data_IF_756945440578
#
_entry.id   IF_756945440578
#
_cell.length_a   1.000
_cell.length_b   1.000
_cell.length_c   1.000
_cell.angle_alpha   90.00
_cell.angle_beta   90.00
_cell.angle_gamma   90.00
#
_symmetry.space_group_name_H-M   'P 1'
#
loop_
_entity.id
_entity.type
_entity.pdbx_description
1 polymer ?
#
# COMPACT_ATOMS: atom_id res chain seq x y z
N UNK A 1 -18.80 15.94 3.17
CA UNK A 1 -19.08 15.00 3.23
C UNK A 1 -19.72 13.80 2.26
N UNK A 2 -20.18 14.69 0.76
CA UNK A 2 -20.44 13.93 -0.53
C UNK A 2 -19.53 13.88 -0.88
N UNK A 3 -18.52 14.96 -1.36
CA UNK A 3 -17.16 14.76 -2.29
C UNK A 3 -16.41 13.03 -1.41
N UNK A 4 -16.64 13.18 0.00
CA UNK A 4 -15.97 11.79 0.69
C UNK A 4 -16.41 10.84 0.13
N UNK A 5 -17.91 10.68 0.26
CA UNK A 5 -18.56 9.49 -0.56
C UNK A 5 -18.23 9.17 -1.60
N UNK A 6 -18.19 10.17 -2.91
CA UNK A 6 -17.70 9.76 -3.63
C UNK A 6 -16.21 8.98 -4.10
N UNK A 7 -15.10 10.20 -3.37
CA UNK A 7 -14.11 9.19 -3.34
C UNK A 7 -13.73 8.00 -3.04
N UNK A 8 -14.30 7.93 -1.39
CA UNK A 8 -14.17 6.58 -0.98
C UNK A 8 -15.59 5.18 -1.59
N UNK A 9 -16.15 5.45 -2.68
CA UNK A 9 -16.71 4.83 -4.10
C UNK A 9 -15.56 4.47 -5.02
N UNK A 10 -15.05 5.70 -5.17
CA UNK A 10 -14.03 5.38 -6.03
C UNK A 10 -12.98 4.79 -6.12
N UNK A 11 -12.39 4.73 -4.84
CA UNK A 11 -11.39 3.66 -4.70
C UNK A 11 -11.18 2.09 -4.02
N UNK A 12 -13.02 2.09 -3.33
CA UNK A 12 -13.59 0.97 -3.58
C UNK A 12 -13.46 0.18 -4.93
N UNK A 13 -14.26 1.12 -5.61
CA UNK A 13 -14.28 0.24 -7.38
C UNK A 13 -12.97 -0.10 -7.73
N UNK A 14 -11.63 0.53 -7.50
CA UNK A 14 -11.06 0.30 -8.02
C UNK A 14 -10.42 -0.81 -7.05
N UNK A 15 -10.25 -1.07 -6.00
CA UNK A 15 -10.11 -2.47 -5.21
C UNK A 15 -10.57 -3.94 -5.89
N UNK A 16 -11.76 -3.33 -6.14
CA UNK A 16 -12.84 -4.62 -6.38
C UNK A 16 -12.39 -4.86 -7.66
N UNK A 17 -11.94 -4.45 -9.07
CA UNK A 17 -11.28 -4.43 -9.59
C UNK A 17 -9.89 -5.02 -9.53
N UNK A 18 -9.27 -3.96 -9.27
CA UNK A 18 -7.54 -4.10 -9.36
C UNK A 18 -7.29 -5.39 -8.65
N UNK A 19 -7.56 -5.80 -7.60
CA UNK A 19 -7.76 -7.22 -6.57
C UNK A 19 -7.98 -8.40 -7.41
N UNK A 20 -8.77 -9.01 -7.51
CA UNK A 20 -8.91 -9.98 -8.74
C UNK A 20 -8.18 -9.89 -10.18
N UNK A 21 -8.29 -8.67 -10.49
CA UNK A 21 -7.49 -8.74 -11.75
C UNK A 21 -5.91 -9.28 -11.56
N UNK A 22 -5.25 -8.59 -10.47
CA UNK A 22 -4.24 -8.87 -9.87
C UNK A 22 -3.88 -10.22 -9.65
N UNK A 23 -4.93 -11.30 -8.99
CA UNK A 23 -4.86 -12.45 -8.99
C UNK A 23 -4.57 -12.81 -9.65
N UNK A 24 -5.45 -13.30 -11.08
CA UNK A 24 -5.50 -13.61 -12.08
C UNK A 24 -4.08 -13.85 -12.93
N UNK A 25 -3.68 -12.31 -13.30
CA UNK A 25 -2.47 -12.02 -13.53
C UNK A 25 -1.23 -12.81 -13.05
N UNK A 26 -0.87 -12.58 -11.51
CA UNK A 26 0.05 -13.03 -11.16
C UNK A 26 -0.35 -15.11 -11.00
N UNK A 27 -1.41 -15.68 -10.68
CA UNK A 27 -1.70 -16.66 -11.17
C UNK A 27 -0.63 -18.05 -11.52
N UNK A 28 -0.47 -17.93 -12.90
CA UNK A 28 0.96 -18.70 -13.38
C UNK A 28 1.89 -18.37 -12.55
N UNK A 29 2.48 -17.62 -12.44
CA UNK A 29 3.83 -17.30 -12.06
C UNK A 29 3.58 -17.91 -9.85
N UNK A 30 3.03 -17.51 -9.67
CA UNK A 30 2.84 -17.43 -8.29
C UNK A 30 2.47 -19.99 -8.21
N UNK A 31 1.68 -20.28 -8.96
CA UNK A 31 1.34 -21.66 -9.19
C UNK A 31 3.08 -22.27 -9.43
N UNK A 32 3.82 -21.85 -10.45
CA UNK A 32 4.89 -22.37 -10.66
C UNK A 32 6.49 -21.55 -9.70
N UNK A 33 6.06 -21.29 -8.67
CA UNK A 33 7.19 -21.07 -7.14
C UNK A 33 8.01 -19.94 -8.17
N UNK A 34 7.53 -19.26 -8.72
CA UNK A 34 8.29 -17.74 -9.87
C UNK A 34 7.97 -16.60 -8.96
N UNK A 35 8.95 -15.56 -9.02
CA UNK A 35 8.72 -13.94 -8.35
C UNK A 35 8.07 -13.31 -9.64
N UNK A 36 6.67 -13.11 -9.17
CA UNK A 36 5.74 -12.31 -10.22
C UNK A 36 6.34 -10.45 -9.78
N UNK A 37 7.27 -10.45 -10.96
CA UNK A 37 6.77 -9.18 -11.01
C UNK A 37 5.59 -7.88 -11.03
N UNK A 38 4.65 -8.59 -11.33
CA UNK A 38 3.17 -7.61 -11.23
C UNK A 38 2.18 -7.70 -10.00
N UNK A 39 2.84 -8.33 -8.86
CA UNK A 39 2.44 -8.49 -7.73
C UNK A 39 2.28 -7.25 -7.26
N UNK A 40 3.19 -6.17 -7.85
CA UNK A 40 2.99 -4.68 -7.20
C UNK A 40 1.26 -4.24 -7.48
N UNK A 41 0.53 -4.67 -7.91
CA UNK A 41 -0.88 -4.62 -8.90
C UNK A 41 -1.27 -5.18 -7.24
N UNK A 42 -1.65 -6.31 -7.02
CA UNK A 42 -2.10 -6.76 -5.78
C UNK A 42 -2.19 -5.45 -4.56
N UNK A 43 -0.62 -5.20 -4.39
CA UNK A 43 -0.56 -4.43 -3.75
C UNK A 43 -1.04 -2.56 -3.63
N UNK A 44 -0.96 -2.30 -4.87
CA UNK A 44 -2.11 -1.07 -5.05
C UNK A 44 -3.66 -1.30 -5.06
N UNK A 45 -4.00 -2.23 -5.06
CA UNK A 45 -5.49 -2.83 -5.05
C UNK A 45 -6.09 -2.74 -3.44
N UNK A 46 -5.14 -3.47 -2.94
CA UNK A 46 -5.08 -3.20 -1.28
C UNK A 46 -4.64 -2.11 -0.62
N UNK A 47 -3.89 -0.84 -1.31
CA UNK A 47 -3.78 0.61 -0.66
C UNK A 47 -5.30 0.87 -1.15
N UNK A 48 -5.58 0.85 -2.42
CA UNK A 48 -7.07 1.79 -2.85
C UNK A 48 -7.90 1.21 -2.32
N UNK A 49 -8.28 0.01 -1.70
CA UNK A 49 -8.77 -0.21 -0.62
C UNK A 49 -8.70 0.33 1.22
N UNK A 50 -7.63 0.15 1.31
CA UNK A 50 -7.23 0.94 2.78
C UNK A 50 -7.83 2.51 2.56
N UNK A 51 -7.61 3.21 1.15
CA UNK A 51 -7.81 4.42 0.59
C UNK A 51 -9.29 4.50 0.97
N UNK A 52 -10.09 3.67 0.84
CA UNK A 52 -11.55 3.49 1.01
C UNK A 52 -11.84 3.81 1.95
N UNK A 53 -11.58 2.90 2.92
CA UNK A 53 -11.95 3.08 4.22
C UNK A 53 -11.30 4.59 4.98
N UNK A 54 -9.94 4.87 4.37
CA UNK A 54 -9.49 6.40 5.00
C UNK A 54 -10.57 8.05 4.47
N UNK A 55 -11.25 7.73 3.01
CA UNK A 55 -11.75 8.71 2.23
C UNK A 55 -12.52 9.38 3.61
N UNK A 56 -13.32 9.07 4.22
CA UNK A 56 -14.40 9.70 5.05
C UNK A 56 -13.27 10.34 6.50
N UNK A 57 -12.14 10.00 6.78
CA UNK A 57 -11.34 10.22 7.56
C UNK A 57 -10.57 11.51 6.75
N UNK A 58 -9.98 11.46 5.80
CA UNK A 58 -8.88 12.47 5.10
C UNK A 58 -9.35 13.39 4.12
N UNK A 59 -10.39 13.13 3.94
CA UNK A 59 -11.19 14.08 2.71
C UNK A 59 -12.37 15.77 3.36
N UNK A 60 -12.36 15.60 4.60
CA UNK A 60 -13.01 17.09 5.28
C UNK A 60 -11.59 17.60 5.53
N UNK A 61 -10.48 17.75 5.63
CA UNK A 61 -9.03 18.21 4.98
C UNK A 61 -9.28 19.42 6.73
N UNK A 62 -9.30 18.56 7.36
CA UNK A 62 -9.69 18.98 9.31
C UNK A 62 -7.71 18.66 9.82
N UNK A 63 -8.00 19.38 11.51
CA UNK A 63 -6.73 19.65 11.84
C UNK A 63 -6.19 17.76 12.47
N UNK A 64 -7.37 17.19 12.11
CA UNK A 64 -7.17 15.85 12.23
C UNK A 64 -6.35 14.79 11.16
N UNK A 65 -7.25 15.79 10.28
CA UNK A 65 -6.34 14.88 8.80
C UNK A 65 -4.53 15.16 8.70
N UNK A 66 -5.04 16.57 9.02
CA UNK A 66 -3.32 17.01 9.15
C UNK A 66 -2.42 16.30 9.63
N UNK A 67 -3.03 15.89 11.23
CA UNK A 67 -2.45 14.76 12.06
C UNK A 67 -1.67 13.42 11.79
N UNK A 68 -3.07 12.76 11.16
CA UNK A 68 -2.73 11.87 10.96
C UNK A 68 -1.89 11.66 9.51
N UNK A 69 -2.44 12.27 8.80
CA UNK A 69 -1.38 12.38 7.37
C UNK A 69 0.45 12.94 8.14
N UNK A 70 0.40 13.90 8.59
CA UNK A 70 2.06 13.99 9.77
C UNK A 70 3.05 12.67 10.26
N UNK A 71 1.70 12.07 11.42
CA UNK A 71 2.60 11.15 11.79
C UNK A 71 2.69 9.85 10.89
N UNK A 72 2.20 9.66 10.49
CA UNK A 72 1.84 8.56 9.34
C UNK A 72 3.36 8.88 8.25
N UNK A 73 3.45 10.10 8.33
CA UNK A 73 4.87 10.20 7.35
C UNK A 73 6.10 10.26 8.01
N UNK A 74 6.52 10.48 9.44
CA UNK A 74 6.92 9.82 10.20
C UNK A 74 7.39 8.59 11.10
N UNK A 75 6.41 7.62 10.64
CA UNK A 75 6.05 6.57 10.79
C UNK A 75 6.75 5.55 9.30
N UNK A 76 6.38 5.72 8.30
CA UNK A 76 6.60 5.63 7.18
C UNK A 76 8.34 5.94 7.17
N UNK A 77 9.18 6.78 7.24
CA UNK A 77 10.37 7.26 7.56
C UNK A 77 10.79 6.20 7.50
N UNK A 78 10.77 5.91 9.34
CA UNK A 78 11.12 4.67 9.67
C UNK A 78 11.53 3.24 8.95
N UNK A 79 9.72 3.18 8.38
CA UNK A 79 9.40 1.80 8.02
C UNK A 79 10.47 1.53 6.42
N UNK A 80 11.16 2.97 5.64
CA UNK A 80 11.23 2.96 4.71
C UNK A 80 12.99 2.40 4.87
N UNK A 81 13.49 3.10 6.27
CA UNK A 81 15.03 2.77 6.62
C UNK A 81 14.93 1.40 6.91
N UNK A 82 14.03 0.62 7.69
CA UNK A 82 14.33 -0.09 8.16
C UNK A 82 13.67 -1.46 6.72
N UNK A 83 12.61 -1.44 5.77
CA UNK A 83 12.59 -2.02 4.90
C UNK A 83 14.06 -2.29 3.82
N UNK A 84 14.98 -1.00 4.02
CA UNK A 84 15.73 -0.83 2.82
C UNK A 84 17.48 -1.83 3.63
N UNK A 85 17.23 -1.57 5.24
CA UNK A 85 18.20 -2.16 5.54
C UNK A 85 17.93 -3.58 6.32
N UNK A 86 16.97 -4.05 5.73
CA UNK A 86 16.12 -5.31 5.87
C UNK A 86 16.35 -5.77 4.32
N UNK A 87 16.24 -5.27 3.26
CA UNK A 87 16.58 -6.17 1.86
C UNK A 87 18.34 -5.89 1.82
N UNK A 88 18.73 -5.16 2.25
CA UNK A 88 19.99 -5.19 1.73
C UNK A 88 21.13 -6.71 2.85
N UNK A 89 20.76 -6.90 3.95
CA UNK A 89 20.60 -7.83 4.48
C UNK A 89 20.34 -9.34 3.95
N UNK A 90 19.22 -9.00 3.54
CA UNK A 90 18.86 -10.39 3.04
C UNK A 90 19.16 -11.03 1.55
N UNK A 91 19.55 -9.82 0.22
CA UNK A 91 19.96 -10.15 -0.52
C UNK A 91 21.35 -10.11 -0.85
N UNK A 92 20.94 -11.89 -0.60
CA UNK A 92 22.26 -12.69 -0.42
C UNK A 92 22.81 -13.40 -2.62
N UNK A 93 22.80 -12.13 -2.95
CA UNK A 93 22.64 -12.39 -4.38
C UNK A 93 21.74 -13.18 -5.33
N UNK A 94 20.57 -13.62 -4.64
CA UNK A 94 19.47 -14.23 -4.79
C UNK A 94 18.25 -13.67 -5.78
N UNK A 95 18.22 -12.42 -5.46
CA UNK A 95 17.40 -11.56 -6.10
C UNK A 95 17.50 -10.57 -7.28
N UNK A 96 17.02 -10.49 -8.27
CA UNK A 96 17.43 -9.62 -9.14
C UNK A 96 17.14 -7.74 -8.80
N UNK A 97 17.51 -7.43 -9.21
CA UNK A 97 17.57 -5.42 -9.02
C UNK A 97 15.92 -5.26 -9.06
N UNK A 98 15.36 -5.61 -9.96
CA UNK A 98 14.10 -5.51 -10.11
C UNK A 98 13.06 -6.17 -9.47
N UNK A 99 13.12 -7.18 -8.65
CA UNK A 99 12.39 -8.07 -7.76
C UNK A 99 12.85 -6.99 -6.28
N UNK A 100 14.06 -6.78 -6.03
CA UNK A 100 14.38 -6.05 -4.80
C UNK A 100 13.54 -4.71 -4.81
N UNK A 101 13.52 -4.12 -5.88
CA UNK A 101 12.28 -2.44 -6.05
C UNK A 101 11.45 -2.88 -6.19
N UNK A 102 10.39 -4.09 -6.43
CA UNK A 102 9.31 -4.55 -6.48
C UNK A 102 8.54 -4.69 -5.34
N UNK A 103 9.85 -5.21 -4.06
CA UNK A 103 9.57 -5.55 -2.68
C UNK A 103 9.58 -4.55 -2.09
N UNK A 104 9.85 -3.72 -2.04
CA UNK A 104 10.70 -2.05 -1.62
C UNK A 104 9.37 -1.63 -1.86
N UNK A 105 8.46 -1.36 -3.01
CA UNK A 105 7.13 -0.61 -3.72
C UNK A 105 6.17 -1.20 -3.14
N UNK A 106 6.17 -2.38 -2.96
CA UNK A 106 5.38 -3.62 -2.51
C UNK A 106 4.92 -3.03 -1.17
N UNK A 107 5.98 -2.90 0.15
CA UNK A 107 6.14 -2.17 1.13
C UNK A 107 5.21 -0.79 1.08
N UNK A 108 6.37 0.05 0.74
CA UNK A 108 5.51 1.63 0.78
C UNK A 108 4.47 1.75 0.34
N UNK A 109 3.34 1.68 -1.02
CA UNK A 109 2.45 1.68 -1.32
C UNK A 109 1.41 1.01 -0.05
N UNK A 110 1.53 0.07 0.64
CA UNK A 110 0.77 -0.67 1.64
C UNK A 110 0.93 0.61 3.15
N UNK A 111 2.47 0.82 3.14
CA UNK A 111 2.85 1.00 4.76
C UNK A 111 2.11 2.47 5.27
N UNK A 112 2.11 3.40 3.78
CA UNK A 112 1.51 4.49 3.74
C UNK A 112 0.18 4.81 4.18
N UNK A 113 -0.86 3.89 3.33
CA UNK A 113 -2.50 4.11 3.98
C UNK A 113 -2.45 3.31 5.45
N UNK A 114 -1.65 1.99 5.22
CA UNK A 114 -1.72 0.88 6.49
C UNK A 114 -1.21 2.39 7.82
N UNK A 115 -0.74 2.80 7.94
CA UNK A 115 -0.39 3.86 8.58
C UNK A 115 -1.58 4.72 9.28
N UNK A 116 -1.96 5.16 8.18
CA UNK A 116 -3.11 6.09 8.05
C UNK A 116 -4.18 5.72 8.58
N UNK A 117 -4.28 4.59 8.66
CA UNK A 117 -5.53 3.47 9.27
C UNK A 117 -5.29 2.95 10.49
N UNK A 118 -3.89 2.90 11.13
CA UNK A 118 -3.75 2.79 12.82
C UNK A 118 -3.82 4.27 13.20
N UNK A 119 -3.79 5.57 12.78
CA UNK A 119 -3.78 6.77 12.98
C UNK A 119 -5.07 7.34 13.36
N UNK A 120 -5.67 6.46 12.38
CA UNK A 120 -7.17 7.09 12.26
C UNK A 120 -8.20 6.57 13.38
N UNK A 121 -7.60 5.25 13.60
CA UNK A 121 -8.42 4.55 15.07
C UNK A 121 -8.14 5.09 16.24
N UNK A 122 -6.68 5.90 16.47
CA UNK A 122 -6.18 6.31 17.57
C UNK A 122 -6.47 7.60 18.09
N UNK A 123 -6.68 8.27 17.20
CA UNK A 123 -6.66 9.72 16.84
C UNK A 123 -8.69 10.11 16.59
#
# INVERSE_FOLDING_TARGET
>A
MKKARENQLTYLFLAIITIPMSIYINYSDIVNGQFSERIMLFFIGTSALMMSYLSPHLFPKDERTKEIIGRSMTANYFTLFAAITLLFLIVDNTLSATQVLSILFCIMVTSIPLTMVIYSKRI
#
